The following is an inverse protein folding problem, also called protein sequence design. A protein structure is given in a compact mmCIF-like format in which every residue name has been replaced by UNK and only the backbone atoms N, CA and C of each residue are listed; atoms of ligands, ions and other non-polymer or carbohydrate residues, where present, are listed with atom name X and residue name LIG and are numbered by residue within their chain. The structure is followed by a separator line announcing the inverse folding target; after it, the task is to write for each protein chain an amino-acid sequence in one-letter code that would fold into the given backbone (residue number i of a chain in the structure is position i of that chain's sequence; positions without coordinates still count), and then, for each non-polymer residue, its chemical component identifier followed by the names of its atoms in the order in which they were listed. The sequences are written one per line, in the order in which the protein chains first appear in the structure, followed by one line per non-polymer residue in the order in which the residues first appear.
data_IF_494754870847
#
_entry.id   IF_494754870847
#
_cell.length_a   1.000
_cell.length_b   1.000
_cell.length_c   1.000
_cell.angle_alpha   90.00
_cell.angle_beta   90.00
_cell.angle_gamma   90.00
#
_symmetry.space_group_name_H-M   'P 1'
#
loop_
_entity.id
_entity.type
_entity.pdbx_description
1 polymer ?
#
# COMPACT_ATOMS: atom_id res chain seq x y z
N UNK A 1 13.71 -3.41 -1.36
CA UNK A 1 13.04 -3.32 -0.59
C UNK A 1 11.79 -3.67 -0.36
N UNK A 2 11.34 -4.82 1.11
CA UNK A 2 10.24 -5.59 1.57
C UNK A 2 9.44 -4.46 1.59
N UNK A 3 7.94 -4.64 1.31
CA UNK A 3 6.88 -3.89 1.69
C UNK A 3 6.04 -5.07 2.10
N UNK A 4 5.01 -4.55 3.12
CA UNK A 4 4.02 -5.07 3.66
C UNK A 4 2.86 -3.79 2.99
N UNK A 5 1.68 -4.51 2.69
CA UNK A 5 0.17 -3.91 2.31
C UNK A 5 -0.99 -4.49 3.36
N UNK A 6 -1.56 -4.12 4.08
CA UNK A 6 -2.53 -4.63 4.96
C UNK A 6 -3.87 -3.69 5.32
N UNK A 7 -4.87 -3.78 4.70
CA UNK A 7 -5.69 -3.49 5.27
C UNK A 7 -6.56 -4.12 6.93
N UNK A 8 -6.66 -3.21 7.99
CA UNK A 8 -6.69 -3.65 9.37
C UNK A 8 -7.90 -3.63 9.75
N UNK A 9 -9.18 -3.21 8.75
CA UNK A 9 -10.21 -3.34 9.36
C UNK A 9 -11.54 -4.29 9.17
N UNK A 10 -12.00 -5.22 9.99
CA UNK A 10 -13.16 -5.58 9.75
C UNK A 10 -13.98 -6.01 11.13
N UNK A 11 -14.78 -5.42 11.54
CA UNK A 11 -15.38 -5.85 13.20
C UNK A 11 -13.80 -5.54 14.33
N UNK A 12 -13.23 -6.36 14.92
CA UNK A 12 -12.42 -6.22 15.53
C UNK A 12 -11.45 -5.62 15.55
N UNK A 13 -11.12 -6.43 14.09
CA UNK A 13 -9.89 -5.63 13.24
C UNK A 13 -8.41 -6.08 13.38
N UNK A 14 -7.31 -6.29 12.99
CA UNK A 14 -6.41 -6.52 13.16
C UNK A 14 -5.44 -5.70 14.34
N UNK A 15 -5.01 -6.41 15.46
CA UNK A 15 -4.78 -6.05 17.13
C UNK A 15 -3.10 -5.10 16.56
N UNK A 16 -3.12 -4.24 17.75
CA UNK A 16 -1.92 -3.60 17.94
C UNK A 16 -0.69 -4.94 17.54
N UNK A 17 -0.32 -5.94 18.98
CA UNK A 17 -0.01 -7.28 18.80
C UNK A 17 0.19 -7.92 17.66
N UNK A 18 -1.16 -8.07 16.48
CA UNK A 18 -0.75 -9.13 15.46
C UNK A 18 0.11 -8.48 14.65
N UNK A 19 -0.11 -6.94 14.64
CA UNK A 19 0.84 -5.92 13.63
C UNK A 19 2.55 -6.35 14.29
N UNK A 20 2.54 -6.13 14.95
CA UNK A 20 3.63 -6.43 16.34
C UNK A 20 4.73 -7.16 15.60
N UNK A 21 3.71 -8.56 15.68
CA UNK A 21 3.92 -9.74 15.17
C UNK A 21 4.14 -10.05 13.90
N UNK A 22 3.67 -9.47 13.13
CA UNK A 22 4.29 -9.27 11.46
C UNK A 22 5.38 -8.66 11.30
N UNK A 23 5.82 -7.45 11.68
CA UNK A 23 6.88 -6.73 11.68
C UNK A 23 7.87 -7.42 12.29
N UNK A 24 7.89 -8.30 13.10
CA UNK A 24 8.73 -9.24 14.05
C UNK A 24 9.22 -10.42 12.96
N UNK A 25 7.94 -11.15 12.84
CA UNK A 25 8.72 -12.37 11.56
C UNK A 25 9.00 -11.95 10.26
N UNK A 26 8.33 -10.38 9.95
CA UNK A 26 8.38 -10.84 8.51
C UNK A 26 9.67 -9.59 8.09
N UNK A 27 9.87 -8.53 9.01
CA UNK A 27 11.31 -7.65 9.25
C UNK A 27 11.09 -6.79 7.97
N UNK A 28 9.55 -6.22 7.70
CA UNK A 28 9.78 -4.94 6.60
C UNK A 28 10.62 -3.52 6.19
N UNK A 29 10.71 -3.40 5.26
CA UNK A 29 11.59 -2.18 5.60
C UNK A 29 10.17 -0.58 5.62
N UNK A 30 8.87 -1.34 5.09
CA UNK A 30 7.67 -0.53 4.99
C UNK A 30 6.64 -1.35 5.20
N UNK A 31 5.72 -0.94 6.38
CA UNK A 31 4.21 -1.48 6.24
C UNK A 31 3.58 -0.53 6.59
N UNK A 32 2.91 -0.49 5.12
CA UNK A 32 1.48 0.38 4.67
C UNK A 32 0.21 -0.36 5.33
N UNK A 33 -0.60 0.14 5.57
CA UNK A 33 -1.79 0.70 6.25
C UNK A 33 -2.99 0.64 6.07
N UNK A 34 -3.97 0.25 5.80
CA UNK A 34 -5.04 0.76 5.28
C UNK A 34 -6.09 0.52 7.13
N UNK A 35 -7.68 1.51 7.33
CA UNK A 35 -7.88 1.36 8.45
C UNK A 35 -7.41 1.53 9.38
N UNK A 36 -6.28 1.95 9.29
CA UNK A 36 -5.76 2.10 10.68
C UNK A 36 -6.07 3.07 11.78
N UNK A 37 -6.83 2.83 12.78
CA UNK A 37 -7.24 2.95 13.80
C UNK A 37 -6.41 4.35 14.73
N UNK A 38 -6.53 4.84 15.25
CA UNK A 38 -5.89 5.67 16.71
C UNK A 38 -4.80 4.72 17.79
N UNK A 39 -5.68 3.13 17.54
CA UNK A 39 -5.03 2.30 18.81
C UNK A 39 -3.66 1.84 17.96
N UNK A 40 -3.24 2.45 16.93
CA UNK A 40 -2.39 1.82 16.43
C UNK A 40 -0.87 2.87 16.28
N UNK A 41 -1.30 4.24 16.89
CA UNK A 41 -0.61 5.22 16.62
C UNK A 41 0.48 4.51 18.05
N UNK A 42 0.37 4.07 18.86
CA UNK A 42 1.19 3.37 20.04
C UNK A 42 2.17 2.48 19.16
N UNK A 43 2.53 2.24 18.25
CA UNK A 43 3.31 1.28 17.31
C UNK A 43 4.58 1.19 17.85
N UNK A 44 4.66 2.71 17.81
CA UNK A 44 6.70 2.89 17.83
C UNK A 44 6.85 3.37 19.08
N UNK A 45 5.61 3.16 20.22
CA UNK A 45 6.25 2.85 21.87
C UNK A 45 6.39 1.18 21.83
N UNK A 46 6.15 0.46 20.86
CA UNK A 46 5.97 -0.86 21.08
C UNK A 46 6.97 -1.43 20.90
N UNK A 47 7.81 -1.14 19.25
CA UNK A 47 8.69 -1.77 18.12
C UNK A 47 9.69 -0.46 18.06
N UNK A 48 9.92 0.87 18.22
CA UNK A 48 10.30 2.18 17.83
C UNK A 48 9.84 2.23 16.16
N UNK A 49 11.01 2.67 15.70
CA UNK A 49 10.76 3.06 13.96
C UNK A 49 9.98 4.23 13.82
N UNK A 50 9.36 4.87 12.82
CA UNK A 50 8.82 5.73 11.84
C UNK A 50 7.74 5.73 11.60
N UNK A 51 6.42 6.17 12.40
CA UNK A 51 5.14 6.12 11.89
C UNK A 51 4.60 7.45 11.49
N UNK A 52 3.61 7.33 10.36
CA UNK A 52 2.92 8.37 9.85
C UNK A 52 1.47 8.16 9.88
N UNK A 53 0.26 8.51 10.38
CA UNK A 53 -0.85 8.40 10.20
C UNK A 53 -1.51 9.62 9.58
N UNK A 54 -2.64 9.40 8.51
CA UNK A 54 -3.26 10.52 7.99
C UNK A 54 -5.14 9.70 8.11
N UNK A 55 -5.70 10.24 9.07
CA UNK A 55 -7.54 10.07 9.21
C UNK A 55 -7.81 10.41 8.06
N UNK A 56 -8.58 9.54 7.34
CA UNK A 56 -9.62 10.00 6.97
C UNK A 56 -10.81 11.31 7.28
N UNK A 57 -11.04 12.26 6.40
CA UNK A 57 -12.16 13.18 6.69
C UNK A 57 -13.06 12.89 7.86
N UNK A 58 -13.12 13.04 8.63
CA UNK A 58 -14.35 12.77 9.97
C UNK A 58 -14.23 11.28 10.11
N UNK A 59 -13.24 10.36 9.78
CA UNK A 59 -13.60 8.91 10.40
C UNK A 59 -12.14 8.84 11.32
N UNK A 60 -12.87 8.18 12.09
CA UNK A 60 -12.00 7.20 13.15
C UNK A 60 -10.80 6.92 12.89
N UNK A 61 -10.24 6.37 11.26
CA UNK A 61 -9.34 5.15 10.75
C UNK A 61 -8.91 5.88 9.57
N UNK A 62 -7.96 5.51 9.06
CA UNK A 62 -7.05 6.16 7.87
C UNK A 62 -6.30 5.40 7.52
N UNK A 63 -5.15 6.41 6.87
CA UNK A 63 -4.08 5.33 6.04
C UNK A 63 -3.18 5.93 6.83
N UNK A 64 -2.07 4.89 7.29
CA UNK A 64 -0.44 4.77 8.00
C UNK A 64 0.32 4.02 7.49
N UNK A 65 1.26 4.30 7.69
CA UNK A 65 2.86 3.75 7.26
C UNK A 65 3.05 4.05 8.44
N UNK A 66 4.09 2.80 8.79
CA UNK A 66 5.73 2.31 9.22
C UNK A 66 6.41 2.04 8.84
N UNK A 67 8.02 2.37 8.85
CA UNK A 67 9.36 1.87 9.04
C UNK A 67 10.19 1.76 9.70
N UNK A 68 11.20 1.29 9.59
CA UNK A 68 12.32 0.79 10.64
C UNK A 68 13.64 2.19 10.09
N UNK A 69 13.01 2.91 9.30
CA UNK A 69 14.45 4.04 8.93
C UNK A 69 12.81 5.88 8.77
N UNK A 70 14.15 6.67 8.88
CA UNK A 70 13.20 7.41 8.80
C UNK A 70 12.91 8.30 7.27
N UNK A 71 11.44 8.24 7.21
CA UNK A 71 10.84 9.15 5.95
C UNK A 71 11.43 9.90 5.38
N UNK A 72 12.28 10.36 4.32
CA UNK A 72 12.78 11.50 3.52
C UNK A 72 12.24 12.47 3.66
N UNK A 73 10.87 12.64 3.63
CA UNK A 73 10.24 13.74 4.34
C UNK A 73 8.81 13.24 4.38
N UNK A 74 8.32 14.05 5.27
CA UNK A 74 6.86 13.91 6.16
C UNK A 74 5.72 13.41 5.06
N UNK A 75 5.43 12.19 5.37
CA UNK A 75 4.37 11.50 3.98
C UNK A 75 3.59 12.53 3.97
N UNK A 76 2.56 12.43 2.33
CA UNK A 76 1.50 13.75 2.36
C UNK A 76 0.43 12.94 2.11
N UNK A 77 -0.48 14.03 2.06
CA UNK A 77 -1.87 13.04 1.24
C UNK A 77 -2.43 13.85 0.33
N UNK A 78 -2.76 13.34 -0.31
CA UNK A 78 -3.34 13.87 -2.09
C UNK A 78 -5.13 13.47 -1.74
N UNK A 79 -6.00 14.29 -1.67
CA UNK A 79 -7.15 14.26 -1.82
C UNK A 79 -7.77 13.17 -3.13
N UNK A 80 -8.19 12.27 -3.23
CA UNK A 80 -8.70 11.63 -4.71
C UNK A 80 -10.30 12.15 -4.64
N UNK A 81 -11.14 11.76 -5.85
CA UNK A 81 -11.98 12.45 -6.63
C UNK A 81 -13.32 11.26 -5.11
N UNK A 82 -14.36 12.16 -4.71
CA UNK A 82 -15.03 11.44 -3.85
C UNK A 82 -16.08 10.98 -4.04
N UNK A 83 -16.41 9.17 -3.82
CA UNK A 83 -17.68 8.95 -4.27
C UNK A 83 -18.33 9.54 -3.50
N UNK A 84 -19.78 8.92 -3.42
CA UNK A 84 -21.01 9.09 -2.76
C UNK A 84 -21.23 8.85 -1.33
N UNK A 85 -20.20 8.33 -0.87
CA UNK A 85 -20.08 7.94 0.64
C UNK A 85 -19.09 8.24 1.02
N UNK A 86 -17.96 8.55 1.32
CA UNK A 86 -16.77 9.29 1.77
C UNK A 86 -15.26 9.26 1.11
N UNK A 87 -15.20 10.80 1.43
CA UNK A 87 -13.53 11.57 0.88
C UNK A 87 -12.87 10.45 1.32
N UNK A 88 -11.85 9.90 -0.19
CA UNK A 88 -10.68 9.46 0.16
C UNK A 88 -9.28 9.89 0.12
N UNK A 89 -8.77 9.44 0.58
CA UNK A 89 -7.12 10.26 0.66
C UNK A 89 -6.33 9.20 0.08
N UNK A 90 -4.65 9.15 -0.67
CA UNK A 90 -3.69 8.39 -0.92
C UNK A 90 -2.78 9.25 -0.16
N UNK A 91 -1.90 8.19 0.83
CA UNK A 91 -0.87 8.45 1.19
C UNK A 91 0.39 8.58 0.41
N UNK A 92 1.38 9.39 0.26
CA UNK A 92 2.38 9.73 -0.37
C UNK A 92 3.81 9.41 0.43
N UNK A 93 5.00 8.34 0.14
CA UNK A 93 5.99 8.31 0.96
C UNK A 93 7.18 8.85 0.62
N UNK A 94 7.86 9.31 0.54
CA UNK A 94 9.29 9.44 -0.43
C UNK A 94 10.10 8.65 0.57
N UNK A 95 10.73 8.36 -0.16
CA UNK A 95 11.95 7.11 0.36
C UNK A 95 13.23 7.19 -0.34
N UNK A 96 14.02 6.39 -0.23
CA UNK A 96 15.57 6.89 -0.84
C UNK A 96 15.26 6.09 -2.87
N UNK A 97 15.52 6.84 -3.21
CA UNK A 97 15.39 6.48 -4.83
C UNK A 97 13.93 6.12 -5.39
N UNK A 98 12.89 5.96 -4.81
CA UNK A 98 11.96 5.77 -5.18
C UNK A 98 10.51 6.62 -4.06
N UNK A 99 8.92 6.75 -4.81
CA UNK A 99 8.34 6.82 -4.24
C UNK A 99 7.03 6.08 -3.81
N UNK A 100 6.34 5.55 -2.33
CA UNK A 100 5.74 4.59 -2.75
C UNK A 100 3.84 5.31 -2.38
N UNK A 101 3.01 5.06 -2.87
CA UNK A 101 1.09 5.37 -2.76
C UNK A 101 0.50 4.27 -1.71
N UNK A 102 0.42 4.49 -0.96
CA UNK A 102 -0.40 4.21 0.18
C UNK A 102 -2.17 4.06 -0.02
N UNK A 103 -2.69 3.40 -0.80
CA UNK A 103 -4.26 3.99 -1.02
C UNK A 103 -5.43 2.89 -0.13
N UNK A 104 -6.87 3.30 -0.06
CA UNK A 104 -7.35 2.92 0.14
C UNK A 104 -8.58 3.52 -1.09
N UNK A 105 -9.31 2.64 -1.54
CA UNK A 105 -10.06 3.11 -2.93
C UNK A 105 -11.47 3.02 -2.00
N UNK A 106 -11.94 4.36 -2.98
CA UNK A 106 -13.69 4.36 -2.65
C UNK A 106 -14.10 2.99 -3.67
N UNK A 107 -15.12 2.59 -3.38
CA UNK A 107 -16.03 1.45 -3.73
C UNK A 107 -16.58 2.15 -5.47
N UNK A 108 -16.80 0.92 -6.35
CA UNK A 108 -16.88 1.27 -7.68
C UNK A 108 -16.16 1.20 -8.53
N UNK A 109 -16.33 0.30 -9.41
CA UNK A 109 -15.54 -0.35 -10.12
C UNK A 109 -14.72 1.02 -11.65
N UNK A 110 -15.71 1.85 -11.67
CA UNK A 110 -15.28 2.89 -12.62
C UNK A 110 -14.34 3.84 -11.59
N UNK A 111 -14.95 4.55 -10.42
CA UNK A 111 -14.42 5.46 -10.25
C UNK A 111 -13.01 5.46 -9.26
N UNK A 112 -12.87 3.48 -9.32
CA UNK A 112 -11.73 3.81 -8.62
C UNK A 112 -10.45 3.03 -9.55
N UNK A 113 -10.59 3.23 -11.14
CA UNK A 113 -10.04 3.54 -12.53
C UNK A 113 -9.92 4.88 -12.35
N UNK A 114 -10.94 5.48 -12.20
CA UNK A 114 -10.34 7.05 -12.36
C UNK A 114 -9.36 7.88 -11.02
N UNK A 115 -9.50 7.20 -9.47
CA UNK A 115 -9.05 7.50 -8.50
C UNK A 115 -7.14 6.96 -8.70
N UNK A 116 -7.21 6.09 -9.63
CA UNK A 116 -6.24 5.44 -9.81
C UNK A 116 -5.40 6.13 -10.64
N UNK A 117 -5.90 6.54 -11.47
CA UNK A 117 -5.57 7.61 -12.74
C UNK A 117 -5.36 8.74 -12.37
N UNK A 118 -5.57 9.15 -11.40
CA UNK A 118 -5.31 10.58 -10.72
C UNK A 118 -4.09 10.25 -10.07
N UNK A 119 -3.97 9.20 -9.11
CA UNK A 119 -2.68 8.61 -8.49
C UNK A 119 -1.35 8.30 -9.66
N UNK A 120 -1.74 7.78 -10.52
CA UNK A 120 -0.39 7.59 -11.37
C UNK A 120 -0.06 8.96 -12.32
N UNK A 121 -0.78 9.66 -12.62
CA UNK A 121 -0.42 10.90 -13.60
C UNK A 121 0.45 11.97 -12.02
N UNK A 122 0.41 11.67 -10.55
CA UNK A 122 0.84 13.00 -9.42
C UNK A 122 1.84 11.93 -8.95
N UNK A 123 2.47 10.78 -9.65
CA UNK A 123 3.92 10.04 -9.08
C UNK A 123 4.88 10.59 -9.80
N UNK A 124 6.22 10.51 -9.51
CA UNK A 124 7.56 10.25 -10.06
C UNK A 124 7.83 9.49 -11.14
N UNK A 125 8.69 9.15 -12.23
CA UNK A 125 9.16 8.42 -12.93
C UNK A 125 9.37 6.88 -12.48
N UNK A 126 9.86 6.57 -10.77
CA UNK A 126 10.39 5.63 -9.90
C UNK A 126 9.14 5.78 -8.79
N UNK A 127 8.29 4.92 -9.12
CA UNK A 127 6.90 4.30 -8.00
C UNK A 127 6.26 3.32 -7.55
N UNK A 128 5.33 3.28 -6.70
CA UNK A 128 4.64 2.14 -6.28
C UNK A 128 3.33 2.45 -5.59
N UNK A 129 2.50 1.85 -6.13
CA UNK A 129 1.21 1.93 -5.34
C UNK A 129 0.40 0.73 -5.06
N UNK A 130 0.23 0.77 -3.68
CA UNK A 130 0.21 -0.40 -2.95
C UNK A 130 -0.87 0.04 -1.90
N UNK A 131 -2.08 -1.14 -1.83
CA UNK A 131 -3.17 -1.27 -0.66
C UNK A 131 -4.26 -1.87 -1.29
N UNK A 132 -5.50 -1.44 -0.77
CA UNK A 132 -6.56 -2.06 -1.13
C UNK A 132 -7.63 -0.87 -2.05
N UNK A 133 -7.29 -1.75 -2.88
CA UNK A 133 -7.88 -0.90 -4.72
C UNK A 133 -9.63 -1.07 -4.42
N UNK A 134 -10.32 -1.75 -4.12
CA UNK A 134 -12.08 -2.09 -3.78
C UNK A 134 -12.00 -2.77 -5.27
N UNK A 135 -11.11 -3.20 -5.86
CA UNK A 135 -11.37 -3.12 -7.75
C UNK A 135 -10.76 -4.28 -7.98
N UNK A 136 -11.87 -5.43 -8.95
CA UNK A 136 -11.82 -6.56 -9.72
C UNK A 136 -11.50 -5.81 -11.38
N UNK A 137 -10.79 -7.02 -11.74
CA UNK A 137 -10.09 -6.96 -13.20
C UNK A 137 -9.04 -6.21 -12.89
N UNK A 138 -8.63 -6.21 -14.40
CA UNK A 138 -7.92 -5.63 -15.07
C UNK A 138 -7.69 -4.01 -15.09
N UNK A 139 -6.77 -3.13 -14.58
CA UNK A 139 -6.47 -1.69 -15.58
C UNK A 139 -5.99 -1.56 -16.35
N UNK A 140 -6.88 -0.95 -17.19
CA UNK A 140 -5.60 -0.71 -19.11
C UNK A 140 -4.78 0.84 -18.68
N UNK A 141 -4.11 0.13 -18.59
CA UNK A 141 -2.69 1.57 -18.40
C UNK A 141 -1.45 1.04 -18.49
N UNK A 142 -0.40 1.60 -19.47
CA UNK A 142 0.54 1.27 -19.39
C UNK A 142 2.11 1.36 -18.75
N UNK A 143 1.51 2.79 -18.15
CA UNK A 143 2.42 3.21 -17.29
C UNK A 143 2.96 2.97 -15.67
N UNK A 144 2.32 1.61 -15.07
CA UNK A 144 2.07 1.10 -14.17
C UNK A 144 2.16 -0.41 -14.49
N UNK A 145 2.75 -1.00 -14.14
CA UNK A 145 2.46 -2.96 -14.18
C UNK A 145 2.01 -3.06 -12.82
N UNK A 146 1.05 -4.27 -12.46
CA UNK A 146 -0.01 -5.15 -11.55
C UNK A 146 1.27 -6.10 -11.48
N UNK A 147 2.36 -5.94 -10.49
CA UNK A 147 2.79 -7.11 -9.90
C UNK A 147 2.25 -7.47 -8.68
N UNK A 148 1.23 -7.20 -8.06
CA UNK A 148 0.85 -7.47 -6.83
C UNK A 148 0.69 -9.25 -7.31
N UNK A 149 0.64 -9.89 -5.85
CA UNK A 149 0.08 -11.00 -5.58
C UNK A 149 -1.08 -11.75 -6.53
N UNK A 150 -1.60 -12.93 -7.35
CA UNK A 150 -2.14 -12.71 -8.41
C UNK A 150 -3.45 -14.00 -7.44
N UNK A 151 -3.21 -14.19 -6.43
CA UNK A 151 -4.42 -14.67 -5.46
C UNK A 151 -5.15 -13.73 -4.57
N UNK A 152 -6.62 -14.31 -3.95
CA UNK A 152 -7.68 -13.53 -3.25
C UNK A 152 -6.65 -13.35 -2.21
N UNK A 153 -7.13 -12.14 -1.47
CA UNK A 153 -6.83 -11.36 -0.31
C UNK A 153 -7.91 -10.71 0.32
N UNK A 154 -9.18 -10.67 -0.03
CA UNK A 154 -10.43 -10.85 0.57
C UNK A 154 -11.01 -11.61 0.77
N UNK A 155 -12.60 -12.34 1.65
CA UNK A 155 -13.13 -12.81 1.31
C UNK A 155 -14.65 -12.28 1.51
N UNK A 156 -15.04 -12.12 0.59
CA UNK A 156 -16.43 -10.77 1.30
C UNK A 156 -17.53 -11.84 1.08
N UNK A 157 -18.21 -11.50 2.60
CA UNK A 157 -19.11 -12.79 3.17
C UNK A 157 -18.90 -13.57 3.73
N UNK A 158 -17.53 -13.95 3.90
CA UNK A 158 -17.18 -14.91 3.79
C UNK A 158 -17.61 -16.27 2.74
N UNK A 159 -17.82 -15.70 1.52
CA UNK A 159 -18.21 -16.58 0.55
C UNK A 159 -17.32 -16.84 -0.74
N UNK A 160 -16.85 -15.47 -1.09
CA UNK A 160 -16.41 -14.75 -2.50
C UNK A 160 -15.04 -13.93 -2.31
N UNK A 161 -14.31 -15.04 -2.60
CA UNK A 161 -13.06 -14.30 -2.78
C UNK A 161 -12.35 -13.75 -3.39
N UNK A 162 -12.12 -12.42 -3.58
CA UNK A 162 -11.19 -11.19 -3.95
C UNK A 162 -10.17 -10.97 -4.27
N UNK A 163 -9.45 -10.34 -5.45
CA UNK A 163 -8.22 -9.81 -4.73
C UNK A 163 -8.39 -8.56 -5.26
N UNK A 164 -8.33 -7.78 -4.00
CA UNK A 164 -8.44 -6.18 -3.69
C UNK A 164 -7.54 -5.39 -3.48
N UNK A 165 -6.60 -6.11 -2.81
CA UNK A 165 -5.16 -5.91 -2.47
C UNK A 165 -4.17 -5.82 -3.36
N UNK A 166 -3.45 -4.76 -4.04
CA UNK A 166 -2.65 -4.58 -5.16
C UNK A 166 -1.62 -4.12 -5.12
N UNK A 167 -0.72 -3.93 -6.02
CA UNK A 167 0.52 -3.48 -6.14
C UNK A 167 0.82 -3.25 -7.62
N UNK A 168 0.87 -1.72 -8.06
CA UNK A 168 1.42 -1.12 -9.24
C UNK A 168 3.11 -0.40 -9.25
N UNK A 169 3.40 -0.97 -10.13
CA UNK A 169 5.00 -0.10 -9.96
C UNK A 169 5.31 0.71 -11.37
N UNK A 170 6.04 1.53 -11.36
CA UNK A 170 6.49 2.33 -12.61
C UNK A 170 8.23 2.53 -12.35
N UNK A 171 8.89 1.88 -13.25
CA UNK A 171 9.78 1.53 -13.52
C UNK A 171 10.94 1.18 -11.98
N UNK A 172 10.22 -0.03 -11.59
CA UNK A 172 10.80 -0.58 -10.27
C UNK A 172 10.63 -2.33 -11.06
N UNK A 173 11.40 -2.90 -10.47
CA UNK A 173 11.94 -4.68 -10.38
C UNK A 173 10.86 -5.06 -9.40
N UNK A 174 9.89 -6.35 -9.45
CA UNK A 174 8.89 -6.83 -8.25
C UNK A 174 9.95 -8.06 -8.56
N UNK A 175 10.81 -8.02 -7.53
CA UNK A 175 11.43 -9.77 -7.51
C UNK A 175 11.07 -10.93 -6.43
N UNK A 176 10.09 -10.81 -5.58
CA UNK A 176 9.20 -11.14 -5.04
C UNK A 176 8.11 -10.70 -4.49
N UNK A 177 6.75 -12.00 -4.27
CA UNK A 177 5.36 -11.31 -3.83
C UNK A 177 4.87 -12.34 -2.98
N UNK A 178 4.13 -12.57 -2.41
CA UNK A 178 3.65 -13.00 -1.05
C UNK A 178 1.90 -12.56 -0.57
N UNK A 179 1.01 -13.64 -0.09
CA UNK A 179 0.47 -13.27 0.37
C UNK A 179 0.77 -13.90 2.03
N UNK A 180 0.50 -13.30 3.20
CA UNK A 180 1.02 -13.23 4.41
C UNK A 180 -0.58 -13.91 5.29
N UNK A 181 -0.03 -14.35 6.57
CA UNK A 181 -1.37 -14.93 7.53
C UNK A 181 -2.17 -13.44 7.84
N UNK A 182 -3.59 -13.99 7.73
CA UNK A 182 -4.48 -12.94 7.64
C UNK A 182 -4.94 -12.31 9.00
N UNK A 183 -4.62 -12.55 10.07
CA UNK A 183 -4.48 -12.32 11.77
C UNK A 183 -6.05 -11.83 11.69
N UNK A 184 -6.61 -11.29 12.83
CA UNK A 184 -8.15 -10.71 12.82
C UNK A 184 -8.48 -9.87 11.69
N UNK A 185 -7.73 -9.44 10.86
CA UNK A 185 -8.87 -8.59 9.55
C UNK A 185 -9.74 -9.59 8.70
N UNK A 186 -10.42 -9.06 7.79
CA UNK A 186 -10.77 -10.43 6.51
C UNK A 186 -9.72 -9.82 5.63
N UNK A 187 -8.86 -8.71 5.30
CA UNK A 187 -8.25 -8.66 4.25
C UNK A 187 -6.68 -9.58 4.96
N UNK A 188 -5.56 -10.32 3.73
CA UNK A 188 -4.64 -10.69 4.14
C UNK A 188 -3.72 -9.57 3.80
N UNK A 189 -2.88 -9.78 4.96
CA UNK A 189 -1.60 -8.69 4.30
C UNK A 189 -0.67 -9.32 3.10
N UNK A 190 -0.57 -8.49 2.17
CA UNK A 190 0.56 -8.84 0.32
C UNK A 190 1.79 -8.35 1.07
N UNK A 191 2.66 -8.83 0.20
CA UNK A 191 3.95 -8.53 0.48
C UNK A 191 4.82 -8.69 -0.81
N UNK A 192 5.63 -7.42 -0.99
CA UNK A 192 6.81 -7.38 -2.28
C UNK A 192 7.49 -6.96 -1.72
N UNK A 193 8.69 -7.60 -2.81
CA UNK A 193 9.99 -6.77 -2.26
C UNK A 193 10.43 -6.31 -4.08
N UNK A 194 10.81 -5.16 -3.74
CA UNK A 194 10.71 -4.19 -4.86
C UNK A 194 12.31 -3.60 -4.64
N UNK A 195 12.59 -3.45 -5.99
CA UNK A 195 14.15 -3.12 -6.78
C UNK A 195 14.22 -1.96 -7.44
N UNK A 196 15.20 -1.18 -7.44
CA UNK A 196 15.79 0.11 -8.85
C UNK A 196 15.77 -0.64 -9.31
N UNK A 197 15.67 -0.69 -10.96
CA UNK A 197 16.64 -1.47 -11.95
C UNK A 197 17.92 -0.97 -11.78
N UNK A 198 18.99 -1.50 -11.57
CA UNK A 198 20.44 -1.42 -12.36
C UNK A 198 20.18 -0.54 -13.40
N UNK A 199 20.68 0.59 -13.45
CA UNK A 199 21.03 0.82 -15.16
C UNK A 199 22.09 0.29 -15.96
N UNK A 200 21.83 -0.53 -17.07
CA UNK A 200 22.60 -0.95 -17.34
C UNK A 200 23.87 0.37 -17.87
N UNK A 201 25.03 0.68 -17.45
CA UNK A 201 25.91 0.93 -18.01
C UNK A 201 26.20 0.56 -19.50
N UNK A 202 25.53 0.97 -20.17
CA UNK A 202 26.52 0.51 -21.50
C UNK A 202 27.47 1.70 -21.99
N UNK A 203 28.42 1.71 -21.11
CA UNK A 203 29.64 2.31 -21.29
C UNK A 203 29.93 1.92 -22.41
N UNK A 204 30.16 2.36 -23.83
CA UNK A 204 30.80 1.92 -24.85
C UNK A 204 30.36 0.72 -25.93
N UNK A 205 30.79 0.67 -27.54
CA UNK A 205 31.59 1.88 -28.21
C UNK A 205 30.17 2.72 -29.25
N UNK A 206 30.70 3.93 -29.25
CA UNK A 206 30.72 4.52 -30.20
C UNK A 206 31.89 4.53 -31.19
N UNK A 207 31.29 4.62 -32.31
CA UNK A 207 32.39 4.62 -33.67
C UNK A 207 32.28 3.47 -34.78
#
# INVERSE_FOLDING_TARGET
MKIISWNLLHFAGATLDEIVHLIEDEHPDLLLMQEATRRIDSLPARLGGYYARHPLPGRRHGLAAWSPTPFRTAPQSIKLQSGLMVPRICQILGLSGLTVANVHLSHGQILNRRQLGLIFDSLPVRAAVLGDCNMVGPVLQNRFRDVGPRIATHFAGAVLPLRLDRCFVRNLDCTEVGVLSKGGSDHRPIMVRLRIPQSNRSDGLSA
#
